data_IF_334549353685
#
_entry.id   IF_334549353685
#
_cell.length_a   1.000
_cell.length_b   1.000
_cell.length_c   1.000
_cell.angle_alpha   90.00
_cell.angle_beta   90.00
_cell.angle_gamma   90.00
#
_symmetry.space_group_name_H-M   'P 1'
#
loop_
_entity.id
_entity.type
_entity.pdbx_description
1 polymer ?
#
# COMPACT_ATOMS: atom_id res chain seq x y z
N UNK A 1 1.23 -18.97 28.87
CA UNK A 1 0.18 -19.66 28.42
C UNK A 1 0.40 -20.67 27.99
N UNK A 2 -0.81 -21.71 27.78
CA UNK A 2 -0.48 -22.94 26.87
C UNK A 2 0.34 -22.89 25.45
N UNK A 3 -0.51 -21.93 24.70
CA UNK A 3 -0.21 -21.53 23.35
C UNK A 3 1.30 -21.18 23.12
N UNK A 4 1.68 -19.86 23.62
CA UNK A 4 2.84 -19.49 23.96
C UNK A 4 4.07 -20.39 23.85
N UNK A 5 4.16 -21.66 25.17
CA UNK A 5 4.51 -22.68 25.20
C UNK A 5 4.81 -23.68 23.96
N UNK A 6 3.88 -24.27 23.36
CA UNK A 6 3.22 -24.98 22.54
C UNK A 6 4.56 -24.50 20.95
N UNK A 7 4.21 -23.11 20.62
CA UNK A 7 5.29 -22.27 19.72
C UNK A 7 6.28 -21.99 20.22
N UNK A 8 7.20 -22.57 21.52
CA UNK A 8 8.16 -22.24 22.00
C UNK A 8 8.65 -23.48 21.70
N UNK A 9 8.37 -24.61 21.88
CA UNK A 9 8.68 -26.01 21.87
C UNK A 9 8.97 -26.03 20.06
N UNK A 10 7.96 -25.80 19.37
CA UNK A 10 8.51 -25.89 17.92
C UNK A 10 9.09 -25.02 17.51
N UNK A 11 9.40 -23.90 17.65
CA UNK A 11 11.02 -22.72 17.56
C UNK A 11 12.25 -23.51 17.93
N UNK A 12 11.99 -24.21 19.22
CA UNK A 12 13.39 -24.97 19.82
C UNK A 12 13.66 -25.61 18.91
N UNK A 13 12.89 -26.92 18.21
CA UNK A 13 13.00 -27.69 17.76
C UNK A 13 13.47 -27.83 15.96
N UNK A 14 12.81 -26.52 15.63
CA UNK A 14 13.67 -26.20 14.28
C UNK A 14 15.18 -25.36 14.27
N UNK A 15 14.99 -24.43 15.81
CA UNK A 15 16.56 -24.13 15.90
C UNK A 15 17.74 -25.18 16.03
N UNK A 16 17.61 -26.57 16.72
CA UNK A 16 17.85 -27.21 17.40
C UNK A 16 18.32 -28.67 17.37
N UNK A 17 17.27 -28.84 15.88
CA UNK A 17 16.63 -30.68 16.15
C UNK A 17 16.53 -31.38 16.48
N UNK A 18 17.17 -32.28 16.91
CA UNK A 18 16.72 -33.05 18.21
C UNK A 18 17.02 -32.21 19.87
N UNK A 19 15.96 -32.48 20.55
CA UNK A 19 16.12 -31.55 22.36
C UNK A 19 15.95 -32.65 22.92
N UNK A 20 15.89 -33.28 23.96
CA UNK A 20 15.39 -33.95 24.92
C UNK A 20 14.38 -33.50 25.84
N UNK A 21 13.31 -34.07 26.09
CA UNK A 21 11.82 -33.98 26.85
C UNK A 21 12.60 -33.02 28.25
N UNK A 22 13.52 -33.32 28.66
CA UNK A 22 14.31 -33.26 30.11
C UNK A 22 14.37 -31.47 29.90
N UNK A 23 15.54 -31.25 28.55
CA UNK A 23 16.04 -30.03 28.30
C UNK A 23 14.93 -29.03 27.64
N UNK A 24 13.90 -29.33 27.37
CA UNK A 24 12.76 -28.42 26.99
C UNK A 24 11.96 -28.31 28.25
N UNK A 25 11.76 -29.35 29.45
CA UNK A 25 11.19 -29.07 30.75
C UNK A 25 11.92 -27.62 31.26
N UNK A 26 13.52 -28.17 31.24
CA UNK A 26 13.96 -26.96 32.04
C UNK A 26 13.74 -25.56 31.20
N UNK A 27 14.49 -25.43 30.09
CA UNK A 27 13.76 -24.24 29.11
C UNK A 27 12.50 -23.78 29.18
N UNK A 28 11.75 -24.36 29.68
CA UNK A 28 10.40 -24.01 29.56
C UNK A 28 9.91 -23.86 31.11
N UNK A 29 10.85 -23.82 32.08
CA UNK A 29 10.15 -23.93 33.21
C UNK A 29 8.73 -24.75 33.52
N UNK A 30 8.65 -26.11 33.11
CA UNK A 30 7.62 -26.81 33.55
C UNK A 30 8.01 -28.45 33.74
N UNK A 31 6.87 -29.08 34.10
CA UNK A 31 8.07 -30.27 34.62
C UNK A 31 7.83 -31.51 33.00
N UNK A 32 8.76 -32.12 33.07
CA UNK A 32 8.87 -33.23 31.72
C UNK A 32 7.75 -33.84 31.21
N UNK A 33 6.47 -34.47 32.41
CA UNK A 33 5.22 -34.41 32.13
C UNK A 33 4.20 -33.68 31.09
N UNK A 34 4.63 -32.21 31.59
CA UNK A 34 3.79 -31.39 30.74
C UNK A 34 4.33 -31.30 29.26
N UNK A 35 5.41 -31.31 29.46
CA UNK A 35 6.15 -31.35 27.88
C UNK A 35 5.41 -32.11 27.21
N UNK A 36 5.61 -33.56 27.58
CA UNK A 36 5.04 -34.99 26.50
C UNK A 36 3.62 -34.67 26.43
N UNK A 37 3.16 -34.03 27.28
CA UNK A 37 1.42 -33.59 26.63
C UNK A 37 1.74 -32.49 25.96
N UNK A 38 2.28 -31.65 25.94
CA UNK A 38 2.15 -30.54 24.85
C UNK A 38 2.80 -30.69 23.66
N UNK A 39 3.56 -31.79 23.37
CA UNK A 39 3.95 -32.61 22.59
C UNK A 39 2.90 -33.55 22.06
N UNK A 40 2.01 -34.37 22.87
CA UNK A 40 1.01 -35.09 22.32
C UNK A 40 -0.54 -34.01 21.33
N UNK A 41 -0.20 -32.70 22.32
CA UNK A 41 -1.46 -31.48 21.39
C UNK A 41 -0.89 -31.39 20.11
N UNK A 42 0.23 -31.34 19.89
CA UNK A 42 1.65 -30.60 18.89
C UNK A 42 0.85 -31.72 17.78
N UNK A 43 1.51 -33.10 17.99
CA UNK A 43 1.10 -34.36 17.34
C UNK A 43 -0.37 -34.25 16.87
N UNK A 44 -1.67 -34.05 17.63
CA UNK A 44 -2.91 -33.92 17.55
C UNK A 44 -3.36 -33.06 16.65
N UNK A 45 -2.25 -31.47 16.66
CA UNK A 45 -2.71 -30.25 15.78
C UNK A 45 -1.93 -30.58 14.19
N UNK A 46 -1.73 -31.67 14.31
CA UNK A 46 -0.76 -32.50 12.78
C UNK A 46 0.92 -31.63 12.75
N UNK A 47 1.46 -31.13 13.63
CA UNK A 47 2.77 -30.73 13.54
C UNK A 47 3.48 -31.93 13.86
N UNK A 48 4.33 -32.80 12.98
CA UNK A 48 5.04 -33.99 12.88
C UNK A 48 6.15 -33.82 13.95
N UNK A 49 5.87 -34.00 15.16
CA UNK A 49 6.67 -34.14 16.12
C UNK A 49 6.92 -35.34 16.47
N UNK A 50 8.06 -36.23 16.38
CA UNK A 50 8.47 -37.40 16.38
C UNK A 50 9.34 -37.70 17.69
N UNK A 51 9.83 -38.76 18.92
CA UNK A 51 10.08 -39.50 19.65
C UNK A 51 11.03 -39.86 19.44
N UNK A 52 13.01 -39.84 19.29
CA UNK A 52 13.83 -40.63 19.17
C UNK A 52 14.26 -41.41 20.42
N UNK A 53 14.54 -42.26 20.68
CA UNK A 53 14.42 -43.88 21.89
C UNK A 53 16.03 -43.85 21.98
N UNK A 54 16.46 -43.87 22.62
CA UNK A 54 18.09 -44.37 23.39
C UNK A 54 18.85 -43.25 23.56
N UNK A 55 20.52 -43.81 23.34
CA UNK A 55 21.54 -42.48 23.74
C UNK A 55 21.81 -41.57 22.18
N UNK A 56 21.35 -40.33 22.88
CA UNK A 56 20.75 -39.21 21.86
C UNK A 56 20.05 -38.90 21.36
N UNK A 57 18.88 -39.94 21.88
CA UNK A 57 17.60 -39.75 21.12
C UNK A 57 16.50 -38.55 22.39
N UNK A 58 15.42 -37.97 21.63
CA UNK A 58 15.04 -36.99 22.37
C UNK A 58 13.64 -36.87 21.22
N UNK A 59 13.09 -35.58 21.46
CA UNK A 59 11.99 -34.87 20.48
C UNK A 59 12.22 -34.10 19.50
N UNK A 60 11.94 -34.59 18.40
CA UNK A 60 12.30 -33.91 16.96
C UNK A 60 11.33 -33.29 15.85
N UNK A 61 11.13 -32.42 15.06
CA UNK A 61 10.29 -32.25 13.84
C UNK A 61 10.90 -33.31 12.72
N UNK A 62 10.09 -33.47 12.24
CA UNK A 62 10.14 -34.51 10.86
C UNK A 62 11.30 -33.69 9.85
N UNK A 63 12.23 -34.53 9.60
CA UNK A 63 12.99 -33.23 8.45
C UNK A 63 12.81 -32.69 7.35
N UNK A 64 12.74 -31.89 7.09
CA UNK A 64 12.39 -30.59 6.07
C UNK A 64 11.10 -30.27 6.05
N UNK A 65 10.07 -30.60 8.17
CA UNK A 65 8.96 -29.88 8.81
C UNK A 65 9.57 -28.18 8.56
N UNK A 66 8.92 -27.62 8.06
CA UNK A 66 9.10 -26.19 7.85
C UNK A 66 7.62 -25.77 8.93
N UNK A 67 7.28 -25.02 9.64
CA UNK A 67 5.61 -24.72 10.32
C UNK A 67 5.00 -23.88 9.46
N UNK A 68 5.07 -23.20 8.17
CA UNK A 68 5.01 -22.87 7.22
C UNK A 68 3.87 -24.16 6.25
N UNK A 69 4.43 -25.44 5.98
CA UNK A 69 3.69 -26.08 5.35
C UNK A 69 2.68 -26.96 6.14
N UNK A 70 2.02 -26.81 7.25
CA UNK A 70 1.24 -27.20 8.28
C UNK A 70 0.19 -25.77 8.49
N UNK A 71 0.47 -24.31 8.00
CA UNK A 71 -0.34 -23.30 8.45
C UNK A 71 -0.98 -22.97 7.21
N UNK A 72 0.24 -22.78 6.09
CA UNK A 72 0.02 -21.86 5.04
C UNK A 72 -0.06 -22.88 3.70
N UNK A 73 -1.10 -22.52 3.00
CA UNK A 73 -0.96 -23.50 1.64
C UNK A 73 0.10 -22.83 0.54
N UNK A 74 0.65 -23.67 -0.63
CA UNK A 74 1.35 -22.71 -1.30
C UNK A 74 0.77 -21.89 -2.25
N UNK A 75 -0.28 -21.71 -2.24
CA UNK A 75 -0.98 -20.22 -2.93
C UNK A 75 -0.99 -18.81 -1.90
N UNK A 76 -1.30 -19.71 -0.20
CA UNK A 76 -0.94 -18.48 0.30
C UNK A 76 0.26 -17.81 0.52
N UNK A 77 1.18 -18.65 0.67
CA UNK A 77 3.22 -18.14 0.76
C UNK A 77 3.55 -17.35 -0.80
N UNK A 78 2.64 -17.68 -1.30
CA UNK A 78 2.85 -16.95 -2.87
C UNK A 78 2.08 -15.95 -3.04
N UNK A 79 1.11 -15.37 -2.76
CA UNK A 79 0.46 -15.01 -2.08
C UNK A 79 0.88 -13.50 -1.05
N UNK A 80 1.67 -13.99 0.05
CA UNK A 80 2.48 -13.01 1.21
C UNK A 80 3.62 -12.62 0.27
N UNK A 81 4.39 -13.49 -0.63
CA UNK A 81 5.06 -12.78 -1.38
C UNK A 81 5.17 -12.12 -1.78
N UNK A 82 4.26 -11.80 -2.65
CA UNK A 82 3.69 -10.99 -3.87
C UNK A 82 3.25 -9.68 -2.87
N UNK A 83 2.44 -9.83 -1.75
CA UNK A 83 2.10 -8.40 -1.29
C UNK A 83 3.72 -8.48 -0.56
N UNK A 84 4.80 -8.89 -0.51
CA UNK A 84 5.53 -8.10 0.02
C UNK A 84 6.90 -7.50 -1.13
N UNK A 85 6.82 -7.80 -2.24
CA UNK A 85 7.39 -7.70 -3.33
C UNK A 85 6.54 -6.35 -4.03
N UNK A 86 4.97 -6.22 -3.80
CA UNK A 86 4.87 -5.10 -4.05
C UNK A 86 4.93 -3.79 -3.10
N UNK A 87 5.38 -4.12 -2.77
CA UNK A 87 5.56 -3.14 -1.15
C UNK A 87 7.50 -2.78 -1.65
N UNK A 88 7.90 -3.60 -2.14
CA UNK A 88 9.74 -3.44 -2.35
C UNK A 88 9.76 -1.81 -2.63
N UNK A 89 8.90 -0.78 -3.96
CA UNK A 89 9.27 0.23 -4.39
C UNK A 89 8.91 1.21 -3.40
N UNK A 90 7.67 1.07 -2.84
CA UNK A 90 7.41 1.91 -1.83
C UNK A 90 8.51 2.22 -0.59
N UNK A 91 9.19 1.45 -0.33
CA UNK A 91 9.89 1.41 1.02
C UNK A 91 9.09 0.80 2.13
N UNK A 92 8.18 0.12 1.95
CA UNK A 92 7.32 -0.63 2.99
C UNK A 92 7.97 -1.95 3.26
N UNK A 93 8.78 -2.39 2.26
CA UNK A 93 9.78 -3.74 3.12
C UNK A 93 11.14 -4.02 2.33
N UNK A 94 11.39 -4.84 2.45
CA UNK A 94 13.26 -4.78 1.93
C UNK A 94 12.62 -6.16 1.34
N UNK A 95 14.13 -5.70 0.52
CA UNK A 95 15.00 -7.09 -0.61
C UNK A 95 15.21 -8.53 0.18
N UNK A 96 15.67 -8.12 1.58
CA UNK A 96 16.00 -8.69 2.48
C UNK A 96 14.81 -9.95 3.22
N UNK A 97 13.76 -8.82 3.67
CA UNK A 97 13.19 -9.80 3.71
C UNK A 97 12.02 -10.39 2.83
N UNK A 98 11.96 -10.06 1.40
CA UNK A 98 11.43 -11.04 0.59
C UNK A 98 12.46 -12.30 0.46
N UNK A 99 13.47 -12.26 0.28
CA UNK A 99 14.55 -13.46 -0.06
C UNK A 99 14.36 -13.93 1.22
N UNK A 100 14.41 -13.64 2.57
CA UNK A 100 14.24 -14.33 3.91
C UNK A 100 12.87 -15.34 3.88
N UNK A 101 12.08 -14.83 3.59
CA UNK A 101 10.60 -15.34 3.63
C UNK A 101 10.51 -16.13 2.16
N UNK A 102 10.87 -15.72 0.91
CA UNK A 102 11.32 -16.59 0.10
C UNK A 102 12.14 -18.11 0.72
N UNK A 103 12.87 -18.27 0.92
CA UNK A 103 13.66 -19.26 1.39
C UNK A 103 13.21 -19.98 2.24
N UNK A 104 12.18 -19.35 3.63
CA UNK A 104 11.57 -19.90 4.34
C UNK A 104 10.30 -20.81 4.08
N UNK A 105 9.40 -20.35 2.68
CA UNK A 105 8.67 -20.95 2.39
C UNK A 105 8.70 -21.74 1.07
N UNK A 106 10.32 -21.74 0.28
CA UNK A 106 10.59 -22.70 -0.07
C UNK A 106 10.15 -22.10 -1.72
N UNK A 107 9.22 -21.59 -2.01
CA UNK A 107 8.92 -20.59 -3.24
C UNK A 107 10.13 -19.82 -4.25
N UNK A 108 10.81 -20.35 -5.41
CA UNK A 108 11.68 -20.58 -5.92
C UNK A 108 11.20 -19.48 -6.97
N UNK A 109 10.26 -19.06 -7.82
CA UNK A 109 10.09 -17.94 -8.44
C UNK A 109 8.80 -17.29 -8.32
N UNK A 110 9.04 -15.83 -7.83
CA UNK A 110 8.07 -14.54 -7.66
C UNK A 110 7.79 -13.76 -8.53
N UNK A 111 8.88 -14.01 -9.96
CA UNK A 111 9.20 -12.87 -10.93
C UNK A 111 8.22 -12.97 -12.08
N UNK A 112 6.85 -13.59 -11.90
CA UNK A 112 6.01 -13.31 -12.97
C UNK A 112 5.24 -11.91 -13.13
N UNK A 113 5.70 -11.61 -11.68
CA UNK A 113 4.78 -9.52 -11.44
C UNK A 113 6.14 -8.86 -11.03
N UNK A 114 6.26 -7.83 -11.83
CA UNK A 114 7.10 -6.33 -11.55
C UNK A 114 6.17 -5.36 -11.18
N UNK A 115 6.37 -4.77 -10.47
CA UNK A 115 5.42 -3.73 -9.83
C UNK A 115 6.67 -1.91 -9.48
N UNK A 116 6.50 -1.59 -10.64
CA UNK A 116 7.45 0.00 -10.80
C UNK A 116 6.33 1.06 -10.31
N UNK A 117 6.62 1.84 -9.09
CA UNK A 117 6.09 3.02 -8.66
C UNK A 117 6.68 4.00 -8.58
N UNK A 118 8.06 3.74 -9.35
CA UNK A 118 8.88 4.88 -9.61
C UNK A 118 8.44 5.86 -10.87
N UNK A 119 8.62 6.77 -10.55
CA UNK A 119 8.54 8.39 -10.68
C UNK A 119 9.94 9.32 -11.98
N UNK A 120 9.10 9.83 -12.83
CA UNK A 120 10.70 10.31 -13.40
C UNK A 120 11.66 10.96 -12.73
N UNK A 121 11.33 11.29 -11.15
CA UNK A 121 12.38 12.54 -10.46
C UNK A 121 12.21 11.75 -8.98
N UNK A 122 13.60 11.75 -8.47
CA UNK A 122 13.79 11.94 -6.76
C UNK A 122 13.38 10.63 -6.18
N UNK A 123 14.06 9.51 -6.73
CA UNK A 123 13.49 8.38 -5.98
C UNK A 123 13.98 7.82 -4.51
N UNK A 124 15.21 8.74 -4.26
CA UNK A 124 15.91 8.47 -2.81
C UNK A 124 15.17 9.09 -1.41
N UNK A 125 14.50 10.79 -1.94
CA UNK A 125 13.97 11.78 -0.90
C UNK A 125 13.12 11.07 -0.88
N UNK A 126 12.17 10.94 -1.92
CA UNK A 126 10.66 10.45 -1.93
C UNK A 126 10.50 9.11 -0.69
N UNK A 127 11.82 8.29 -0.61
CA UNK A 127 11.65 6.70 0.29
C UNK A 127 11.95 7.32 1.95
N UNK A 128 13.12 8.09 2.23
CA UNK A 128 13.17 9.24 2.94
C UNK A 128 11.87 9.69 3.87
N UNK A 129 11.42 10.46 3.13
CA UNK A 129 10.34 10.84 3.73
C UNK A 129 9.15 9.98 4.11
N UNK A 130 8.90 8.88 2.87
CA UNK A 130 7.91 8.09 2.89
C UNK A 130 8.13 7.21 4.58
N UNK A 131 9.36 6.75 4.69
CA UNK A 131 9.80 6.24 6.07
C UNK A 131 9.62 7.23 7.28
N UNK A 132 9.77 8.27 7.29
CA UNK A 132 9.81 9.36 8.55
C UNK A 132 8.20 9.24 8.36
N UNK A 133 7.77 9.54 7.61
CA UNK A 133 5.91 9.43 7.98
C UNK A 133 5.50 7.81 8.34
N UNK A 134 5.97 7.07 7.90
CA UNK A 134 5.45 5.25 8.14
C UNK A 134 5.69 5.32 9.53
N UNK A 135 6.97 5.63 10.48
CA UNK A 135 7.09 5.77 11.42
C UNK A 135 6.55 6.66 12.60
N UNK A 136 6.24 7.98 11.76
CA UNK A 136 5.61 8.92 12.78
C UNK A 136 4.11 8.21 13.21
N UNK A 137 3.51 7.80 11.68
CA UNK A 137 2.32 6.84 12.27
C UNK A 137 2.18 5.31 12.77
N UNK A 138 3.55 4.82 13.34
CA UNK A 138 3.35 3.37 13.72
C UNK A 138 3.76 4.32 15.42
N UNK A 139 4.65 5.00 15.45
CA UNK A 139 5.24 6.00 17.03
C UNK A 139 3.82 6.72 17.51
N UNK A 140 2.33 7.06 16.81
CA UNK A 140 1.75 8.10 17.32
C UNK A 140 2.10 9.13 17.23
N UNK A 141 3.23 9.83 16.56
CA UNK A 141 4.11 11.05 16.76
C UNK A 141 3.40 11.96 15.97
N UNK A 142 3.22 13.22 16.39
CA UNK A 142 2.66 14.33 15.50
C UNK A 142 3.75 14.86 14.12
N UNK A 143 2.92 15.17 13.58
CA UNK A 143 4.20 15.79 12.57
C UNK A 143 3.75 17.52 12.30
N UNK A 144 5.02 18.50 12.01
CA UNK A 144 4.97 19.81 11.52
C UNK A 144 5.86 19.71 10.04
N UNK A 145 4.96 20.41 9.21
CA UNK A 145 5.43 20.19 7.78
C UNK A 145 4.72 21.67 7.10
N UNK A 146 5.53 22.19 6.15
CA UNK A 146 4.88 22.99 5.02
C UNK A 146 3.94 22.72 4.28
N UNK A 147 2.81 23.10 3.19
CA UNK A 147 1.79 22.40 2.52
C UNK A 147 1.04 23.45 1.77
N UNK A 148 1.83 23.70 0.24
CA UNK A 148 0.94 24.61 -0.62
C UNK A 148 -0.33 24.07 -0.44
N UNK A 149 -1.38 25.28 -1.10
CA UNK A 149 -2.58 25.40 -1.22
C UNK A 149 -2.69 25.09 -2.86
N UNK A 150 -4.34 25.31 -3.27
CA UNK A 150 -4.33 25.16 -4.23
C UNK A 150 -3.87 26.42 -5.31
N UNK A 151 -3.54 27.42 -4.65
CA UNK A 151 -3.37 28.90 -4.89
C UNK A 151 -1.80 29.01 -5.32
N UNK A 152 -1.11 28.35 -4.68
CA UNK A 152 0.70 28.00 -4.45
C UNK A 152 0.91 28.70 -2.98
N UNK A 153 -0.08 29.15 -1.74
CA UNK A 153 0.34 29.31 -0.81
C UNK A 153 0.96 28.48 -0.16
N UNK A 154 2.17 29.02 0.35
CA UNK A 154 2.36 27.39 1.61
C UNK A 154 2.17 28.82 2.97
N UNK A 155 1.51 27.39 3.60
CA UNK A 155 1.33 27.46 4.95
C UNK A 155 1.81 25.98 6.18
N UNK A 156 2.12 26.27 7.06
CA UNK A 156 2.50 25.34 8.41
C UNK A 156 1.54 24.86 8.83
N UNK A 157 1.62 23.19 8.87
CA UNK A 157 0.67 22.47 9.41
C UNK A 157 1.63 21.47 9.99
N UNK A 158 0.69 21.19 11.65
CA UNK A 158 0.92 20.60 12.58
C UNK A 158 -0.15 19.18 12.63
N UNK A 159 -0.38 18.31 12.65
CA UNK A 159 -1.11 17.15 12.22
C UNK A 159 -0.74 15.88 13.12
N UNK A 160 -1.79 15.17 13.41
CA UNK A 160 -1.65 13.73 14.14
C UNK A 160 -1.74 12.84 12.80
N UNK A 161 -1.13 12.33 12.37
CA UNK A 161 -0.88 10.95 11.44
C UNK A 161 -1.41 9.32 11.74
N UNK A 162 -2.78 9.65 11.12
CA UNK A 162 -3.43 8.34 11.50
C UNK A 162 -3.20 6.60 10.29
N UNK A 163 -2.86 7.63 9.14
CA UNK A 163 -2.79 6.12 7.99
C UNK A 163 -1.93 6.78 6.58
N UNK A 164 -1.21 5.99 6.43
CA UNK A 164 -0.47 5.86 4.91
C UNK A 164 -2.27 5.53 3.50
N UNK A 165 -2.09 6.42 2.68
CA UNK A 165 -2.99 5.87 1.79
C UNK A 165 -2.13 5.92 0.21
N UNK A 166 -2.19 4.65 -0.71
CA UNK A 166 -1.85 4.85 -1.77
C UNK A 166 -3.45 4.96 -2.83
N UNK A 167 -3.45 5.94 -3.71
CA UNK A 167 -4.71 6.33 -4.72
C UNK A 167 -4.52 6.24 -5.66
N UNK A 168 -4.87 6.21 -6.70
CA UNK A 168 -4.53 7.42 -8.11
C UNK A 168 -2.99 7.63 -8.16
N UNK A 169 -1.96 6.31 -7.92
CA UNK A 169 -0.97 6.52 -8.48
C UNK A 169 -0.01 7.51 -7.72
N UNK A 170 -0.51 7.58 -6.50
CA UNK A 170 0.08 8.83 -5.25
C UNK A 170 -0.26 8.27 -3.87
N UNK A 171 1.38 8.80 -3.04
CA UNK A 171 0.69 8.79 -1.33
C UNK A 171 0.42 9.35 -0.89
N UNK A 172 -0.67 9.36 0.61
CA UNK A 172 -1.05 10.35 0.59
C UNK A 172 -0.98 9.96 2.48
N UNK A 173 -1.33 10.96 3.37
CA UNK A 173 -0.72 10.91 4.53
C UNK A 173 -2.76 11.23 5.19
N UNK A 174 -3.34 10.05 5.38
CA UNK A 174 -4.58 10.58 6.21
C UNK A 174 -3.92 11.25 7.65
N UNK A 175 -4.74 12.52 8.18
CA UNK A 175 -3.85 12.74 9.37
C UNK A 175 -5.24 13.81 9.79
N UNK A 176 -5.31 14.40 11.26
CA UNK A 176 -5.83 15.00 11.61
C UNK A 176 -5.20 16.08 11.61
N UNK A 177 -5.52 17.75 11.23
CA UNK A 177 -5.09 18.89 11.10
C UNK A 177 -5.55 19.80 12.03
N UNK A 178 -4.33 19.96 12.99
CA UNK A 178 -4.88 20.79 14.48
C UNK A 178 -5.13 22.11 13.80
N UNK A 179 -4.69 22.32 12.65
CA UNK A 179 -4.78 23.84 12.48
C UNK A 179 -6.43 24.02 11.61
N UNK A 180 -7.23 23.33 11.35
CA UNK A 180 -8.29 23.26 11.15
C UNK A 180 -9.25 22.34 11.52
N UNK A 181 -8.85 22.00 12.70
CA UNK A 181 -9.31 20.96 13.84
C UNK A 181 -10.48 20.03 12.91
N UNK A 182 -9.75 19.34 11.91
CA UNK A 182 -10.47 18.54 11.17
C UNK A 182 -9.48 17.12 10.52
N UNK A 183 -10.69 16.39 9.76
CA UNK A 183 -9.57 14.96 8.72
C UNK A 183 -9.13 15.61 7.62
N UNK A 184 -7.85 15.58 6.94
CA UNK A 184 -7.33 16.24 5.92
C UNK A 184 -6.49 14.89 5.70
N UNK A 185 -6.53 14.91 4.24
CA UNK A 185 -5.76 13.67 3.20
C UNK A 185 -4.42 14.44 2.77
N UNK A 186 -3.69 14.49 2.85
CA UNK A 186 -2.33 15.08 2.11
C UNK A 186 -1.35 14.32 1.28
N UNK A 187 -1.07 15.25 0.46
CA UNK A 187 -0.08 14.44 -0.89
C UNK A 187 0.86 14.48 -0.75
N UNK A 188 1.95 13.13 0.15
CA UNK A 188 2.87 13.22 0.26
C UNK A 188 4.36 14.05 -0.84
N UNK A 189 3.84 14.07 -1.59
CA UNK A 189 4.93 14.85 -2.57
C UNK A 189 4.81 16.40 -2.06
N UNK A 190 3.39 16.83 -1.97
CA UNK A 190 3.29 18.49 -1.70
C UNK A 190 3.39 19.00 -0.20
N UNK A 191 4.76 17.82 0.86
CA UNK A 191 4.67 18.23 1.84
C UNK A 191 5.94 18.26 2.10
N UNK A 192 6.42 19.68 2.59
CA UNK A 192 7.66 20.16 2.11
C UNK A 192 8.23 19.75 3.89
N UNK A 193 9.74 19.93 4.02
CA UNK A 193 9.88 20.05 5.10
C UNK A 193 9.87 19.76 6.67
N UNK A 194 9.08 18.02 5.90
CA UNK A 194 8.45 17.05 7.09
C UNK A 194 9.19 17.16 8.71
N UNK A 195 8.87 17.08 9.96
CA UNK A 195 9.41 16.87 11.00
C UNK A 195 8.41 16.15 11.73
N UNK A 196 9.31 15.26 12.26
CA UNK A 196 8.28 14.54 13.59
C UNK A 196 8.76 15.09 14.98
N UNK A 197 7.62 15.31 15.09
CA UNK A 197 7.67 16.05 16.66
C UNK A 197 7.49 15.22 17.68
N UNK A 198 7.72 15.67 19.38
CA UNK A 198 8.34 14.61 20.50
C UNK A 198 6.78 13.97 20.88
N UNK A 199 6.04 15.56 20.42
CA UNK A 199 4.71 15.47 20.94
C UNK A 199 4.17 13.62 20.22
N UNK A 200 3.48 12.92 21.15
CA UNK A 200 2.79 11.50 21.21
C UNK A 200 0.93 11.94 21.40
N UNK A 201 0.40 11.20 20.54
CA UNK A 201 -1.50 11.51 20.24
C UNK A 201 -1.85 9.98 20.45
N UNK A 202 -3.80 10.19 20.97
CA UNK A 202 -3.80 8.81 21.42
C UNK A 202 -4.62 8.56 20.08
N UNK A 203 -4.14 7.73 19.34
CA UNK A 203 -4.86 7.26 17.90
C UNK A 203 -6.36 6.97 18.22
N UNK A 204 -6.80 6.18 19.23
CA UNK A 204 -7.78 6.27 19.43
C UNK A 204 -9.13 6.85 19.61
N UNK A 205 -8.90 8.18 19.77
CA UNK A 205 -9.20 9.54 20.11
C UNK A 205 -9.79 10.00 18.55
N UNK A 206 -8.53 9.89 17.75
CA UNK A 206 -9.13 10.13 16.52
C UNK A 206 -9.20 8.64 15.14
N UNK A 207 -10.41 8.36 14.79
CA UNK A 207 -10.81 7.47 13.77
C UNK A 207 -10.99 8.54 12.59
N UNK A 208 -9.97 7.84 11.73
CA UNK A 208 -9.88 8.39 10.29
C UNK A 208 -11.15 7.85 9.94
N UNK A 209 -11.77 8.95 8.70
CA UNK A 209 -13.12 8.40 8.03
C UNK A 209 -12.70 7.27 7.21
N UNK A 210 -13.43 6.48 6.60
CA UNK A 210 -12.87 5.25 5.90
C UNK A 210 -12.67 5.87 4.51
N UNK A 211 -11.69 5.43 3.87
CA UNK A 211 -10.61 6.07 2.54
C UNK A 211 -12.10 5.32 1.76
N UNK A 212 -12.98 5.46 1.66
CA UNK A 212 -13.98 5.09 0.15
C UNK A 212 -13.73 5.89 -0.43
N UNK A 213 -13.34 4.67 -1.81
CA UNK A 213 -13.80 5.38 -3.47
C UNK A 213 -14.88 6.34 -3.41
N UNK A 214 -14.86 7.44 -3.14
CA UNK A 214 -16.00 8.38 -3.62
C UNK A 214 -16.69 8.38 -5.14
N UNK A 215 -17.13 8.29 -5.22
CA UNK A 215 -17.32 8.58 -7.23
C UNK A 215 -17.85 10.14 -7.09
N UNK A 216 -17.94 10.54 -7.81
CA UNK A 216 -17.70 12.34 -7.77
C UNK A 216 -18.78 11.98 -7.49
N UNK A 217 -19.05 12.90 -6.31
CA UNK A 217 -20.70 13.30 -6.05
C UNK A 217 -20.99 14.73 -6.69
N UNK A 218 -22.21 14.68 -7.54
CA UNK A 218 -22.17 15.88 -8.26
C UNK A 218 -21.53 15.83 -9.59
N UNK A 219 -21.08 14.75 -10.38
CA UNK A 219 -20.33 14.42 -11.43
C UNK A 219 -21.32 15.51 -12.68
N UNK A 220 -20.69 15.69 -13.48
CA UNK A 220 -21.21 16.50 -14.83
C UNK A 220 -21.07 15.44 -15.83
N UNK A 221 -22.74 15.22 -16.68
CA UNK A 221 -22.55 14.27 -17.97
C UNK A 221 -21.44 14.74 -18.88
N UNK A 222 -20.24 14.41 -19.37
CA UNK A 222 -19.06 14.87 -20.01
C UNK A 222 -19.29 13.96 -21.59
N UNK A 223 -19.55 14.93 -22.52
CA UNK A 223 -19.75 14.34 -23.73
C UNK A 223 -18.65 14.93 -24.84
N UNK A 224 -17.79 14.06 -24.96
CA UNK A 224 -16.31 14.43 -26.19
C UNK A 224 -16.11 13.63 -27.20
N UNK A 225 -15.46 14.23 -28.01
CA UNK A 225 -14.73 13.50 -29.37
C UNK A 225 -13.11 13.20 -29.43
N UNK A 226 -12.75 12.46 -29.40
CA UNK A 226 -11.25 12.63 -29.22
C UNK A 226 -10.67 11.42 -30.62
N UNK A 227 -9.17 12.43 -31.31
CA UNK A 227 -8.30 11.88 -32.35
C UNK A 227 -7.86 10.48 -32.09
N UNK A 228 -7.79 9.79 -33.17
CA UNK A 228 -7.15 8.54 -32.99
C UNK A 228 -5.80 8.71 -32.40
N UNK A 229 -4.82 9.58 -32.23
CA UNK A 229 -3.76 9.84 -31.82
C UNK A 229 -4.16 10.11 -30.09
N UNK A 230 -5.48 10.35 -29.56
CA UNK A 230 -5.45 9.94 -27.91
C UNK A 230 -5.54 8.44 -27.61
N UNK A 231 -5.87 7.94 -28.69
CA UNK A 231 -6.93 6.25 -28.83
C UNK A 231 -6.17 5.37 -27.48
N UNK A 232 -4.35 5.26 -27.07
CA UNK A 232 -4.40 4.59 -26.05
C UNK A 232 -4.67 5.63 -24.72
N UNK A 233 -4.58 6.45 -24.98
CA UNK A 233 -5.03 7.27 -23.32
C UNK A 233 -6.39 7.39 -23.04
N UNK A 234 -7.10 7.12 -23.62
CA UNK A 234 -8.76 6.82 -23.56
C UNK A 234 -8.92 6.10 -22.97
N UNK A 235 -8.57 4.85 -23.70
CA UNK A 235 -8.60 3.76 -23.17
C UNK A 235 -7.96 3.32 -21.53
N UNK A 236 -7.01 4.13 -21.47
CA UNK A 236 -6.04 3.81 -19.98
C UNK A 236 -7.11 4.72 -18.82
N UNK A 237 -7.86 5.72 -19.62
CA UNK A 237 -8.22 6.80 -18.64
C UNK A 237 -9.71 6.08 -18.07
N UNK A 238 -10.50 5.41 -19.05
CA UNK A 238 -11.51 5.70 -19.17
C UNK A 238 -12.38 4.20 -19.47
N UNK A 239 -13.59 3.64 -19.01
CA UNK A 239 -14.12 2.18 -18.75
C UNK A 239 -14.28 2.25 -20.46
N UNK A 240 -14.17 0.98 -20.95
CA UNK A 240 -14.35 0.69 -22.29
C UNK A 240 -15.89 1.00 -22.83
N UNK A 241 -16.82 0.22 -21.87
CA UNK A 241 -18.17 0.62 -21.90
C UNK A 241 -18.48 2.29 -22.24
N UNK A 242 -17.70 3.52 -21.97
CA UNK A 242 -18.03 4.76 -22.04
C UNK A 242 -17.57 5.22 -23.06
N UNK A 243 -16.71 4.41 -24.26
CA UNK A 243 -15.97 4.93 -25.26
C UNK A 243 -16.62 4.12 -26.44
N UNK A 244 -16.89 4.72 -27.12
CA UNK A 244 -17.88 4.50 -28.83
C UNK A 244 -16.30 5.06 -29.94
N UNK A 245 -15.78 3.88 -30.64
CA UNK A 245 -15.07 4.64 -31.89
C UNK A 245 -16.11 4.26 -32.98
N UNK A 246 -16.23 5.84 -33.60
CA UNK A 246 -16.80 6.64 -35.22
C UNK A 246 -16.21 5.92 -36.20
N UNK A 247 -17.04 5.93 -37.03
CA UNK A 247 -16.45 5.35 -38.27
C UNK A 247 -15.30 6.23 -39.06
N UNK A 248 -15.32 7.25 -38.94
CA UNK A 248 -14.27 8.30 -38.96
C UNK A 248 -13.19 8.06 -38.34
N UNK A 249 -12.61 6.73 -37.76
CA UNK A 249 -11.35 6.93 -36.53
C UNK A 249 -11.28 7.65 -35.67
N UNK A 250 -12.58 8.61 -35.31
CA UNK A 250 -12.33 9.19 -33.89
C UNK A 250 -12.95 8.26 -33.00
N UNK A 251 -12.70 8.81 -31.69
CA UNK A 251 -13.75 7.97 -30.22
C UNK A 251 -14.59 9.21 -29.90
N UNK A 252 -15.57 8.86 -29.44
CA UNK A 252 -16.72 9.23 -28.51
C UNK A 252 -16.63 8.99 -27.43
N UNK A 253 -16.53 9.71 -26.42
CA UNK A 253 -16.42 9.26 -24.41
C UNK A 253 -17.44 10.14 -24.37
N UNK A 254 -18.38 9.37 -23.60
CA UNK A 254 -19.75 9.85 -23.05
C UNK A 254 -19.66 8.92 -21.13
N UNK A 255 -19.05 10.10 -20.21
CA UNK A 255 -18.56 9.73 -19.14
C UNK A 255 -19.17 10.64 -18.36
N UNK A 256 -19.50 10.03 -16.79
CA UNK A 256 -19.13 11.10 -15.81
C UNK A 256 -18.26 11.56 -14.95
N UNK A 257 -17.97 12.93 -14.94
CA UNK A 257 -16.33 13.87 -14.17
C UNK A 257 -17.16 14.37 -13.57
N UNK A 258 -16.20 14.84 -11.97
CA UNK A 258 -16.21 16.25 -11.24
C UNK A 258 -16.13 17.42 -12.02
N UNK A 259 -16.64 18.84 -11.41
CA UNK A 259 -16.74 19.43 -12.51
C UNK A 259 -16.06 20.73 -10.97
N UNK A 260 -14.44 20.58 -11.37
CA UNK A 260 -13.83 21.26 -10.62
C UNK A 260 -12.80 21.74 -11.30
N UNK A 261 -11.90 22.09 -10.60
CA UNK A 261 -10.44 22.91 -11.57
C UNK A 261 -9.57 21.88 -12.10
N UNK A 262 -9.78 20.81 -11.73
CA UNK A 262 -9.00 19.98 -12.08
C UNK A 262 -9.30 19.16 -13.75
N UNK A 263 -10.62 19.63 -14.16
CA UNK A 263 -11.31 18.91 -15.04
C UNK A 263 -11.18 19.72 -16.42
N UNK A 264 -10.82 21.21 -16.10
CA UNK A 264 -10.41 21.82 -17.30
C UNK A 264 -8.65 21.71 -17.34
N UNK A 265 -7.65 21.16 -16.57
CA UNK A 265 -6.39 20.93 -16.66
C UNK A 265 -6.12 19.48 -17.33
N UNK A 266 -7.34 18.45 -17.08
CA UNK A 266 -7.53 17.17 -17.63
C UNK A 266 -7.66 17.27 -18.96
N UNK A 267 -8.63 18.08 -19.79
CA UNK A 267 -9.09 18.29 -21.31
C UNK A 267 -7.94 18.97 -21.89
N UNK A 268 -7.28 20.15 -21.00
CA UNK A 268 -6.30 21.15 -21.74
C UNK A 268 -5.42 20.14 -22.10
N UNK A 269 -4.81 18.78 -21.10
CA UNK A 269 -3.35 18.37 -21.60
C UNK A 269 -3.43 17.03 -22.87
N UNK A 270 -5.31 16.89 -23.69
CA UNK A 270 -5.39 16.30 -24.51
C UNK A 270 -4.78 16.96 -25.71
N UNK A 271 -4.48 18.49 -25.42
CA UNK A 271 -4.12 19.71 -26.51
C UNK A 271 -5.47 19.75 -27.72
N UNK A 272 -4.89 19.57 -28.90
CA UNK A 272 -5.57 19.45 -29.91
C UNK A 272 -6.44 18.36 -30.24
N UNK A 273 -6.18 17.25 -29.71
CA UNK A 273 -6.45 16.14 -29.76
C UNK A 273 -8.18 15.32 -28.94
N UNK A 274 -9.09 16.64 -28.20
CA UNK A 274 -10.14 16.91 -27.93
C UNK A 274 -10.98 17.72 -28.25
N UNK A 275 -12.22 17.62 -28.30
CA UNK A 275 -13.18 18.35 -28.30
C UNK A 275 -14.69 18.03 -27.89
N UNK A 276 -14.70 19.07 -26.80
CA UNK A 276 -16.06 19.00 -25.82
C UNK A 276 -17.00 19.50 -26.30
N UNK A 277 -18.20 18.47 -26.74
CA UNK A 277 -19.82 17.80 -27.17
C UNK A 277 -20.56 18.65 -25.79
N UNK A 278 -20.45 18.51 -25.07
CA UNK A 278 -21.17 18.65 -23.72
C UNK A 278 -20.63 18.48 -22.27
N UNK A 279 -21.15 19.21 -21.47
CA UNK A 279 -21.79 20.23 -21.66
C UNK A 279 -20.81 21.40 -21.95
N UNK A 280 -22.15 22.52 -22.70
CA UNK A 280 -21.88 23.92 -23.41
C UNK A 280 -21.03 24.15 -22.03
N UNK A 281 -21.24 24.89 -21.10
CA UNK A 281 -20.46 25.54 -20.08
C UNK A 281 -19.19 24.74 -19.67
N UNK A 282 -18.37 23.64 -19.85
CA UNK A 282 -17.21 22.92 -19.96
C UNK A 282 -16.67 23.85 -21.56
N UNK A 283 -17.22 23.44 -22.37
CA UNK A 283 -16.36 23.92 -23.24
C UNK A 283 -16.27 25.42 -23.60
N UNK A 284 -16.90 26.71 -23.01
CA UNK A 284 -16.96 27.79 -22.84
C UNK A 284 -15.58 28.02 -22.23
N UNK A 285 -15.78 27.30 -20.47
CA UNK A 285 -14.69 27.43 -19.77
C UNK A 285 -13.36 27.31 -20.44
N UNK A 286 -12.88 25.95 -21.11
CA UNK A 286 -11.98 25.80 -22.12
C UNK A 286 -11.65 26.75 -23.13
N UNK A 287 -12.57 27.41 -23.49
CA UNK A 287 -12.14 28.40 -24.75
C UNK A 287 -11.66 29.28 -24.23
N UNK A 288 -12.39 29.66 -23.01
CA UNK A 288 -11.52 31.18 -22.52
C UNK A 288 -10.34 30.95 -21.99
N UNK A 289 -10.28 29.61 -21.16
CA UNK A 289 -8.54 29.26 -21.20
C UNK A 289 -7.77 29.25 -22.08
N UNK A 290 -7.66 28.32 -23.00
CA UNK A 290 -6.97 28.23 -24.07
C UNK A 290 -6.97 30.17 -25.02
N UNK A 291 -7.68 30.74 -24.83
CA UNK A 291 -7.47 32.53 -25.44
C UNK A 291 -6.47 32.72 -24.00
N UNK A 292 -6.75 32.72 -23.09
CA UNK A 292 -5.69 33.40 -22.54
C UNK A 292 -4.26 32.24 -22.21
N UNK A 293 -4.27 31.60 -22.76
CA UNK A 293 -3.25 30.68 -22.54
C UNK A 293 -2.15 31.06 -24.03
N UNK A 294 -2.81 31.36 -25.29
CA UNK A 294 -2.39 31.71 -26.65
C UNK A 294 -1.96 33.07 -26.33
N UNK A 295 -2.42 33.86 -25.52
CA UNK A 295 -1.45 35.33 -25.24
C UNK A 295 -0.42 35.16 -24.35
N UNK A 296 0.13 33.82 -23.84
CA UNK A 296 1.48 34.11 -23.18
C UNK A 296 2.18 33.45 -24.04
N UNK A 297 1.75 33.20 -25.42
CA UNK A 297 2.78 32.57 -26.40
C UNK A 297 2.91 33.60 -27.49
N UNK A 298 2.14 34.56 -27.76
CA UNK A 298 2.17 35.70 -28.59
C UNK A 298 2.83 36.73 -28.04
N UNK A 299 3.97 36.71 -28.40
CA UNK A 299 5.21 37.99 -28.85
C UNK A 299 4.84 38.77 -29.86
#
# INVERSE_FOLDING_TARGET
MQIERLFEIVYILLDRGTVTAQELADKLHVSKRTVLRDIETLTLAKVPVYTIQGKGGGVSLLDGYVLDKAVLSDEEREQILLGIKTLLPTGGASGKTLSKLGSLFSVKNTDWIEVDFSRWSNQTHDREKFDTLKNAVMQRKALAFSYPNSTGEISERKAYPLKLVFQGQAWYVQAFCLLKRDYRTFKINRMLDVRVLPETFDAAAYAPPPVVPQPPQGGIHIRAIFTAAAACRIYDEFNPEDITKNGDGTFTVDAAMPLDEWVYGYFLSYGDNVRILEPTALREALRKKIGAMSKNYSE
#
